data_IF_718358585382
#
_entry.id   IF_718358585382
#
_cell.length_a   1.000
_cell.length_b   1.000
_cell.length_c   1.000
_cell.angle_alpha   90.00
_cell.angle_beta   90.00
_cell.angle_gamma   90.00
#
_symmetry.space_group_name_H-M   'P 1'
#
loop_
_entity.id
_entity.type
_entity.pdbx_description
1 polymer ?
#
# COMPACT_ATOMS: atom_id res chain seq x y z
N UNK A 1 -32.94 -12.96 -5.88
CA UNK A 1 -32.33 -12.43 -5.87
C UNK A 1 -31.96 -12.26 -4.20
N UNK A 2 -32.78 -12.99 -2.77
CA UNK A 2 -32.41 -13.39 -1.84
C UNK A 2 -31.35 -13.85 -1.45
N UNK A 3 -31.15 -15.43 -2.06
CA UNK A 3 -30.31 -16.33 -2.08
C UNK A 3 -28.49 -15.76 -2.57
N UNK A 4 -28.71 -14.72 -3.61
CA UNK A 4 -27.34 -14.27 -4.08
C UNK A 4 -27.13 -13.13 -3.03
N UNK A 5 -27.81 -12.58 -2.07
CA UNK A 5 -27.52 -11.96 -1.22
C UNK A 5 -26.83 -12.31 0.03
N UNK A 6 -27.96 -13.37 0.70
CA UNK A 6 -27.38 -14.38 1.46
C UNK A 6 -25.96 -14.83 1.01
N UNK A 7 -25.67 -15.33 -0.08
CA UNK A 7 -24.52 -15.75 -0.39
C UNK A 7 -22.91 -15.18 0.06
N UNK A 8 -23.90 -13.87 -0.84
CA UNK A 8 -22.27 -12.74 -0.88
C UNK A 8 -22.77 -11.97 0.90
N UNK A 9 -23.44 -12.00 1.54
CA UNK A 9 -23.44 -11.71 3.43
C UNK A 9 -22.42 -13.33 3.53
N UNK A 10 -22.83 -14.55 3.32
CA UNK A 10 -21.95 -15.70 4.34
C UNK A 10 -20.04 -15.65 3.46
N UNK A 11 -20.24 -15.29 2.34
CA UNK A 11 -18.59 -15.26 1.74
C UNK A 11 -18.18 -13.83 2.62
N UNK A 12 -18.96 -12.77 2.83
CA UNK A 12 -18.40 -11.55 3.35
C UNK A 12 -18.10 -11.95 5.24
N UNK A 13 -18.89 -12.95 5.47
CA UNK A 13 -18.70 -13.38 6.92
C UNK A 13 -17.19 -13.98 7.07
N UNK A 14 -17.65 -14.87 6.16
CA UNK A 14 -16.43 -15.81 6.13
C UNK A 14 -14.68 -15.28 5.94
N UNK A 15 -14.53 -14.06 4.69
CA UNK A 15 -13.42 -13.11 4.75
C UNK A 15 -13.45 -12.26 6.04
N UNK A 16 -14.37 -12.12 7.01
CA UNK A 16 -14.48 -11.78 8.22
C UNK A 16 -13.67 -12.34 9.13
N UNK A 17 -13.93 -13.45 9.22
CA UNK A 17 -13.74 -14.68 10.52
C UNK A 17 -12.98 -15.85 10.00
N UNK A 18 -12.12 -15.07 8.79
CA UNK A 18 -10.77 -15.45 8.23
C UNK A 18 -9.54 -16.01 9.44
N UNK A 19 -9.42 -16.13 10.64
CA UNK A 19 -8.51 -15.98 11.70
C UNK A 19 -7.14 -15.36 10.84
N UNK A 20 -7.09 -14.05 10.73
CA UNK A 20 -5.69 -13.16 10.23
C UNK A 20 -5.04 -13.70 11.11
N UNK A 21 -4.08 -14.69 10.45
CA UNK A 21 -2.64 -14.82 11.53
C UNK A 21 -1.68 -14.19 11.38
N UNK A 22 -1.14 -13.87 13.48
CA UNK A 22 -0.10 -12.99 13.85
C UNK A 22 1.18 -14.00 13.81
N UNK A 23 1.89 -13.75 13.01
CA UNK A 23 3.57 -14.10 12.87
C UNK A 23 4.63 -13.86 13.68
N UNK A 24 5.04 -14.41 14.23
CA UNK A 24 6.03 -13.58 15.61
C UNK A 24 7.17 -14.23 14.99
N UNK A 25 8.13 -13.61 14.78
CA UNK A 25 9.41 -14.46 14.31
C UNK A 25 10.67 -13.82 15.04
N UNK A 26 11.82 -14.89 15.22
CA UNK A 26 12.79 -14.42 16.26
C UNK A 26 13.42 -13.60 15.12
N UNK A 27 14.63 -12.76 15.87
CA UNK A 27 15.12 -11.22 15.14
C UNK A 27 16.18 -12.43 14.35
N UNK A 28 17.14 -13.13 14.73
CA UNK A 28 18.35 -13.48 14.12
C UNK A 28 18.49 -14.82 12.88
N UNK A 29 16.92 -15.12 12.77
CA UNK A 29 16.68 -16.06 11.89
C UNK A 29 15.33 -15.78 11.17
N UNK A 30 15.11 -14.86 10.77
CA UNK A 30 13.98 -13.92 10.61
C UNK A 30 13.23 -14.72 9.21
N UNK A 31 13.57 -13.90 8.33
CA UNK A 31 13.37 -14.77 7.07
C UNK A 31 13.44 -16.06 6.55
N UNK A 32 14.61 -17.00 7.30
CA UNK A 32 14.79 -18.38 7.33
C UNK A 32 13.25 -18.85 7.89
N UNK A 33 13.06 -18.63 9.11
CA UNK A 33 11.14 -18.56 9.68
C UNK A 33 10.50 -18.23 9.01
N UNK A 34 10.13 -17.04 8.41
CA UNK A 34 9.14 -16.91 7.37
C UNK A 34 9.05 -17.12 6.27
N UNK A 35 10.07 -17.39 5.67
CA UNK A 35 9.77 -18.78 4.09
C UNK A 35 9.42 -20.04 4.72
N UNK A 36 10.09 -20.29 5.87
CA UNK A 36 9.53 -21.71 6.41
C UNK A 36 7.87 -21.96 6.37
N UNK A 37 7.49 -20.51 7.53
CA UNK A 37 6.06 -20.33 7.64
C UNK A 37 5.23 -20.58 6.48
N UNK A 38 5.67 -19.59 5.51
CA UNK A 38 4.72 -19.52 3.61
C UNK A 38 4.77 -20.90 3.14
N UNK A 39 6.19 -22.17 3.32
CA UNK A 39 6.16 -23.00 2.93
C UNK A 39 4.88 -24.21 3.32
N UNK A 40 5.32 -24.23 4.90
CA UNK A 40 4.49 -25.21 6.12
C UNK A 40 3.01 -24.52 5.93
N UNK A 41 2.48 -23.60 5.72
CA UNK A 41 1.18 -23.09 5.64
C UNK A 41 0.77 -22.85 4.26
N UNK A 42 1.41 -23.10 2.99
CA UNK A 42 1.17 -22.75 2.06
C UNK A 42 0.63 -21.55 1.82
N UNK A 43 0.98 -20.59 1.81
CA UNK A 43 0.66 -18.72 1.77
C UNK A 43 0.56 -18.66 0.46
N UNK A 44 -0.56 -17.93 0.09
CA UNK A 44 0.09 -17.69 -1.56
C UNK A 44 0.34 -16.31 -1.85
N UNK A 45 1.09 -16.26 -2.27
CA UNK A 45 2.42 -15.36 -2.66
C UNK A 45 2.37 -14.74 -3.73
N UNK A 46 2.69 -13.30 -4.48
CA UNK A 46 2.56 -12.77 -5.31
C UNK A 46 4.02 -12.43 -5.84
N UNK A 47 5.21 -13.27 -6.82
CA UNK A 47 6.36 -13.02 -6.93
C UNK A 47 6.33 -11.51 -8.30
N UNK A 48 7.25 -11.01 -8.38
CA UNK A 48 7.61 -10.33 -9.37
C UNK A 48 9.26 -10.25 -9.80
N UNK A 49 9.68 -10.48 -10.68
CA UNK A 49 11.05 -11.13 -11.32
C UNK A 49 10.71 -10.52 -12.27
N UNK A 50 11.89 -10.41 -13.36
CA UNK A 50 12.15 -10.02 -14.47
C UNK A 50 10.95 -9.06 -15.39
N UNK A 51 11.35 -7.68 -16.13
CA UNK A 51 10.55 -7.14 -16.88
C UNK A 51 9.07 -7.05 -16.28
N UNK A 52 8.88 -6.68 -15.18
CA UNK A 52 7.31 -6.85 -14.41
C UNK A 52 6.44 -8.11 -14.65
N UNK A 53 6.95 -9.05 -14.25
CA UNK A 53 6.62 -10.55 -14.82
C UNK A 53 5.96 -10.97 -13.28
N UNK A 54 4.59 -10.85 -13.25
CA UNK A 54 4.07 -11.64 -12.33
C UNK A 54 3.56 -12.81 -11.88
N UNK A 55 3.63 -13.74 -10.89
CA UNK A 55 2.95 -15.05 -10.63
C UNK A 55 2.28 -15.17 -9.72
N UNK A 56 1.08 -16.07 -9.45
CA UNK A 56 0.38 -15.97 -7.93
C UNK A 56 0.98 -17.40 -7.35
N UNK A 57 1.40 -18.17 -6.49
CA UNK A 57 1.83 -19.65 -6.13
C UNK A 57 2.23 -19.78 -4.82
N UNK A 58 2.88 -20.86 -4.48
CA UNK A 58 2.91 -21.26 -3.32
C UNK A 58 4.75 -21.76 -3.39
N UNK A 59 5.47 -21.06 -2.54
CA UNK A 59 6.73 -21.38 -2.08
C UNK A 59 6.72 -23.00 -1.58
N UNK A 60 7.71 -23.92 -2.74
CA UNK A 60 7.79 -25.30 -2.56
C UNK A 60 9.35 -25.41 -1.70
N UNK A 61 10.13 -24.88 -2.15
CA UNK A 61 11.66 -25.16 -1.60
C UNK A 61 12.66 -23.56 -1.66
N UNK A 62 13.51 -23.52 -1.04
CA UNK A 62 14.41 -22.71 -1.04
C UNK A 62 15.49 -22.80 -0.88
N UNK A 63 16.87 -22.81 -1.77
CA UNK A 63 18.34 -23.10 -1.72
C UNK A 63 19.08 -21.60 -1.70
N UNK A 64 20.09 -21.53 -1.17
CA UNK A 64 20.98 -20.61 -1.50
C UNK A 64 20.51 -19.42 -2.64
N UNK A 65 20.56 -19.56 -3.73
CA UNK A 65 20.44 -19.36 -4.90
C UNK A 65 18.96 -19.16 -5.66
N UNK A 66 18.53 -20.37 -5.19
CA UNK A 66 16.81 -20.37 -6.28
C UNK A 66 15.67 -20.63 -5.00
N UNK A 67 14.53 -20.24 -5.48
CA UNK A 67 13.19 -20.12 -4.77
C UNK A 67 12.43 -21.07 -6.21
N UNK A 68 11.46 -22.24 -5.62
CA UNK A 68 11.01 -23.40 -6.49
C UNK A 68 9.54 -22.94 -5.76
N UNK A 69 8.95 -22.60 -6.93
CA UNK A 69 7.23 -22.16 -6.53
C UNK A 69 6.91 -23.18 -7.71
N UNK A 70 5.50 -22.88 -7.06
CA UNK A 70 4.12 -24.04 -7.40
C UNK A 70 3.14 -22.93 -7.74
N UNK A 71 2.77 -22.92 -9.23
CA UNK A 71 1.98 -21.92 -9.51
C UNK A 71 0.73 -22.04 -10.03
N UNK A 72 -0.38 -21.45 -9.70
CA UNK A 72 -1.60 -21.86 -9.78
C UNK A 72 -2.34 -21.20 -10.86
N UNK A 73 -2.35 -21.52 -12.17
CA UNK A 73 -2.54 -21.06 -13.73
C UNK A 73 -4.18 -21.10 -13.26
N UNK A 74 -4.93 -19.74 -13.98
CA UNK A 74 -6.38 -19.78 -14.18
C UNK A 74 -6.25 -20.97 -14.87
N UNK A 75 -7.36 -22.50 -14.30
CA UNK A 75 -7.57 -23.88 -14.94
C UNK A 75 -6.65 -25.15 -14.61
N UNK A 76 -6.46 -24.85 -13.09
CA UNK A 76 -6.13 -26.65 -12.90
C UNK A 76 -4.63 -27.27 -13.46
N UNK A 77 -3.77 -26.48 -13.80
CA UNK A 77 -2.53 -26.35 -14.43
C UNK A 77 -1.26 -26.16 -13.15
N UNK A 78 -1.29 -26.60 -12.20
CA UNK A 78 0.35 -26.90 -11.49
C UNK A 78 1.10 -26.74 -12.36
N UNK A 79 1.67 -25.86 -12.65
CA UNK A 79 3.27 -25.56 -12.91
C UNK A 79 4.18 -25.33 -12.25
N UNK A 80 5.48 -25.92 -12.34
CA UNK A 80 6.74 -25.40 -10.93
C UNK A 80 7.39 -24.72 -11.56
N UNK A 81 8.28 -23.56 -11.25
CA UNK A 81 9.27 -22.55 -11.91
C UNK A 81 10.67 -22.60 -10.66
N UNK A 82 11.62 -22.45 -11.25
CA UNK A 82 12.43 -22.16 -10.43
C UNK A 82 13.51 -21.02 -10.84
N UNK A 83 13.13 -20.22 -9.48
CA UNK A 83 13.95 -18.91 -10.23
C UNK A 83 14.73 -18.32 -9.52
N UNK A 84 15.84 -17.90 -10.29
CA UNK A 84 17.04 -17.12 -9.14
C UNK A 84 16.49 -16.26 -8.27
N UNK A 85 17.13 -16.43 -6.78
CA UNK A 85 17.11 -15.27 -6.14
C UNK A 85 17.66 -14.25 -6.60
N UNK A 86 18.50 -13.97 -7.46
CA UNK A 86 19.18 -12.46 -8.19
C UNK A 86 18.28 -11.63 -9.01
N UNK A 87 17.31 -12.50 -9.54
CA UNK A 87 15.96 -11.69 -10.67
C UNK A 87 14.89 -11.54 -9.97
N UNK A 88 14.85 -11.95 -8.81
CA UNK A 88 14.10 -11.72 -8.16
C UNK A 88 13.77 -10.09 -7.30
N UNK A 89 12.58 -9.23 -7.88
CA UNK A 89 12.43 -8.20 -7.57
C UNK A 89 11.63 -7.88 -6.24
N UNK A 90 10.41 -8.65 -6.18
CA UNK A 90 9.80 -8.61 -5.19
C UNK A 90 9.26 -9.73 -4.95
N UNK A 91 8.29 -9.94 -3.55
CA UNK A 91 7.75 -11.17 -3.24
C UNK A 91 6.78 -10.37 -2.25
N UNK A 92 5.33 -10.06 -2.79
CA UNK A 92 4.16 -9.71 -1.95
C UNK A 92 3.50 -10.88 -1.47
N UNK A 93 2.74 -10.18 -0.02
CA UNK A 93 1.71 -11.10 0.93
C UNK A 93 0.81 -10.40 1.23
N UNK A 94 -0.25 -10.75 0.41
CA UNK A 94 -1.90 -9.95 1.13
C UNK A 94 -2.20 -10.28 2.73
N UNK A 95 -2.48 -9.13 3.40
CA UNK A 95 -2.67 -8.75 4.52
C UNK A 95 -4.05 -9.79 4.79
N UNK A 96 -5.02 -10.01 3.41
CA UNK A 96 -6.00 -11.42 3.84
C UNK A 96 -5.56 -12.68 4.30
N UNK A 97 -4.66 -12.69 4.28
CA UNK A 97 -3.78 -14.20 4.32
C UNK A 97 -2.72 -13.90 5.90
N UNK A 98 -1.83 -12.78 6.31
CA UNK A 98 -1.24 -12.80 7.34
C UNK A 98 -2.19 -11.25 7.98
N UNK A 99 -1.85 -11.51 8.84
CA UNK A 99 -2.32 -9.91 9.73
C UNK A 99 -1.25 -8.93 10.45
N UNK A 100 -0.17 -10.09 10.46
CA UNK A 100 0.76 -8.38 10.98
C UNK A 100 2.04 -9.95 11.10
N UNK A 101 3.16 -9.66 11.23
CA UNK A 101 4.43 -10.22 11.20
C UNK A 101 4.99 -9.01 12.01
N UNK A 102 5.48 -9.46 13.42
CA UNK A 102 6.24 -9.38 14.06
C UNK A 102 7.67 -9.71 14.19
N UNK A 103 8.52 -8.96 14.46
CA UNK A 103 9.60 -9.59 15.28
C UNK A 103 9.74 -9.40 16.53
N UNK A 104 9.80 -10.76 17.53
CA UNK A 104 9.79 -10.74 18.72
C UNK A 104 11.22 -10.13 19.47
N UNK A 105 10.87 -9.71 20.71
CA UNK A 105 11.78 -8.50 21.72
C UNK A 105 12.08 -7.56 20.89
N UNK A 106 11.52 -6.92 19.23
CA UNK A 106 12.35 -5.91 19.01
C UNK A 106 10.70 -4.57 19.78
N UNK A 107 11.66 -3.77 20.04
CA UNK A 107 10.76 -2.50 19.85
C UNK A 107 10.76 -1.88 18.73
N UNK A 108 9.41 -2.03 17.61
CA UNK A 108 9.60 -1.84 16.15
C UNK A 108 9.90 -0.64 15.93
N UNK A 109 10.90 -0.68 15.22
CA UNK A 109 11.20 0.50 14.51
C UNK A 109 10.34 1.00 13.12
N UNK A 110 8.89 1.14 13.96
CA UNK A 110 7.85 1.83 12.93
C UNK A 110 8.55 3.29 11.57
N UNK A 111 9.70 3.61 12.27
CA UNK A 111 9.61 5.16 12.02
C UNK A 111 10.39 4.68 10.77
N UNK A 112 10.94 3.95 9.72
CA UNK A 112 11.46 3.85 8.70
C UNK A 112 10.79 3.77 7.83
N UNK A 113 10.93 4.39 7.01
CA UNK A 113 10.26 4.22 5.35
C UNK A 113 11.59 4.05 4.28
N UNK A 114 11.30 3.03 3.91
CA UNK A 114 12.19 2.83 2.67
C UNK A 114 11.21 3.10 1.11
N UNK A 115 12.47 3.76 0.59
CA UNK A 115 11.67 3.92 -1.18
C UNK A 115 13.04 2.53 -2.03
N UNK A 116 12.41 2.36 -2.49
CA UNK A 116 13.19 0.89 -3.11
C UNK A 116 13.10 1.36 -4.89
N UNK A 117 13.70 0.46 -5.43
CA UNK A 117 13.31 0.02 -7.33
C UNK A 117 12.04 -0.11 -7.62
N UNK A 118 11.55 0.14 -8.79
CA UNK A 118 10.38 -0.39 -9.00
C UNK A 118 8.78 0.49 -7.83
N UNK A 119 9.48 1.82 -7.94
CA UNK A 119 8.39 2.82 -7.07
C UNK A 119 7.79 1.99 -5.29
N UNK A 120 8.22 0.92 -5.16
CA UNK A 120 7.62 0.29 -3.74
C UNK A 120 8.40 1.19 -2.90
N UNK A 121 7.45 1.61 -1.92
CA UNK A 121 7.66 2.20 -0.70
C UNK A 121 6.97 1.56 0.28
N UNK A 122 7.39 1.70 1.18
CA UNK A 122 6.97 1.39 2.78
C UNK A 122 7.65 1.46 4.28
N UNK A 123 7.04 1.34 5.28
CA UNK A 123 7.04 1.21 6.69
C UNK A 123 8.42 0.03 6.91
N UNK A 124 9.61 -0.18 7.59
CA UNK A 124 10.25 -1.12 7.81
C UNK A 124 9.39 -2.21 8.70
N UNK A 125 9.33 -3.44 8.54
CA UNK A 125 9.05 -4.29 9.77
C UNK A 125 10.32 -5.08 9.94
N UNK A 126 11.08 -5.18 9.37
CA UNK A 126 12.42 -6.07 9.40
C UNK A 126 13.78 -5.71 7.95
N UNK A 127 14.20 -5.57 8.57
CA UNK A 127 15.95 -5.90 7.22
C UNK A 127 17.07 -6.49 7.93
N UNK A 128 17.76 -7.54 7.05
CA UNK A 128 18.94 -7.80 7.13
C UNK A 128 20.20 -7.37 6.71
N UNK A 129 20.95 -8.09 6.04
CA UNK A 129 22.19 -7.76 4.63
C UNK A 129 21.13 -8.39 3.65
N UNK A 130 20.58 -9.01 3.42
CA UNK A 130 20.06 -10.09 2.23
C UNK A 130 18.40 -9.12 1.63
N UNK A 131 17.91 -9.35 3.25
CA UNK A 131 16.42 -9.23 2.54
C UNK A 131 15.80 -7.46 3.80
N UNK A 132 14.85 -7.16 2.79
CA UNK A 132 13.74 -5.97 3.56
C UNK A 132 12.71 -6.18 3.94
N UNK A 133 11.91 -6.76 5.06
CA UNK A 133 10.09 -7.28 4.51
C UNK A 133 9.49 -5.62 5.22
N UNK A 134 8.98 -5.32 4.03
CA UNK A 134 8.25 -3.72 4.33
C UNK A 134 6.83 -3.87 4.33
N UNK A 135 5.83 -3.00 5.22
CA UNK A 135 4.77 -2.86 4.89
C UNK A 135 4.20 -1.77 3.97
N UNK A 136 3.71 -2.33 3.58
CA UNK A 136 3.08 -0.82 2.18
C UNK A 136 1.49 -0.74 2.53
N UNK A 137 1.06 0.51 3.32
CA UNK A 137 -0.17 0.76 3.53
C UNK A 137 -0.54 1.89 2.56
N UNK A 138 -1.29 1.30 1.98
CA UNK A 138 -2.24 2.09 0.74
C UNK A 138 -2.92 3.08 1.35
N UNK A 139 -2.95 4.21 1.48
CA UNK A 139 -3.86 4.80 2.24
C UNK A 139 -5.48 5.07 1.19
N UNK A 140 -5.53 4.32 0.49
CA UNK A 140 -6.96 5.04 -0.82
C UNK A 140 -7.17 3.65 -1.02
N UNK A 141 -6.59 2.31 -1.07
CA UNK A 141 -7.42 1.27 -1.77
C UNK A 141 -7.58 0.12 -0.40
N UNK A 142 -7.37 0.44 0.74
CA UNK A 142 -6.96 -0.83 1.60
C UNK A 142 -6.16 -1.63 1.43
N UNK A 143 -5.76 -1.70 0.21
CA UNK A 143 -4.74 -2.92 0.10
C UNK A 143 -3.62 -2.66 0.63
N UNK A 144 -3.49 -3.28 1.87
CA UNK A 144 -2.17 -3.39 2.72
C UNK A 144 -1.67 -4.46 2.55
N UNK A 145 -0.56 -4.32 2.24
CA UNK A 145 0.00 -5.56 2.02
C UNK A 145 1.47 -5.69 2.67
N UNK A 146 2.38 -6.88 2.63
CA UNK A 146 3.71 -6.90 3.12
C UNK A 146 4.72 -7.29 1.96
N UNK A 147 5.27 -7.00 1.88
CA UNK A 147 6.35 -7.05 0.44
C UNK A 147 8.00 -7.15 0.80
N UNK A 148 8.60 -8.34 0.35
CA UNK A 148 9.75 -8.67 0.99
C UNK A 148 10.55 -7.96 -0.62
N UNK A 149 11.68 -7.59 -0.20
CA UNK A 149 13.01 -6.64 -1.35
C UNK A 149 14.03 -7.10 -0.85
N UNK A 150 15.41 -7.25 -2.17
CA UNK A 150 16.34 -7.18 -1.14
C UNK A 150 17.11 -5.64 -1.27
N UNK A 151 17.69 -6.08 -0.27
CA UNK A 151 18.44 -4.77 0.60
C UNK A 151 18.92 -4.06 -0.26
N UNK A 152 20.14 -4.48 -1.38
CA UNK A 152 20.52 -4.03 -2.14
C UNK A 152 19.20 -2.82 -3.38
N UNK A 153 18.15 -2.91 -3.16
CA UNK A 153 17.34 -2.38 -4.14
C UNK A 153 16.83 -1.61 -3.66
N UNK A 154 17.06 -1.30 -2.30
CA UNK A 154 16.65 0.27 -1.50
C UNK A 154 17.34 1.27 -2.08
N UNK A 155 17.09 2.21 -2.65
CA UNK A 155 17.31 3.41 -2.81
C UNK A 155 17.50 4.44 -1.37
N UNK A 156 16.46 4.32 -0.95
CA UNK A 156 16.11 5.99 0.48
C UNK A 156 16.01 5.05 1.56
N UNK A 157 16.15 5.33 2.91
CA UNK A 157 15.86 4.88 4.39
C UNK A 157 15.51 6.19 4.89
N UNK A 158 14.35 6.78 4.82
CA UNK A 158 13.84 8.06 5.69
C UNK A 158 13.44 7.42 7.38
N UNK A 159 13.36 8.70 8.02
CA UNK A 159 12.67 8.52 9.18
C UNK A 159 11.02 9.12 9.02
N UNK A 160 10.42 8.63 9.51
CA UNK A 160 8.54 8.95 9.60
C UNK A 160 8.59 10.27 10.60
N UNK A 161 8.86 11.19 10.27
CA UNK A 161 8.85 12.26 11.17
C UNK A 161 7.23 12.37 11.38
N UNK A 162 6.66 12.48 10.75
CA UNK A 162 5.22 12.35 11.39
C UNK A 162 3.76 11.11 10.91
N UNK A 163 2.87 10.60 12.18
CA UNK A 163 1.75 9.77 11.92
C UNK A 163 0.71 10.15 11.09
N UNK A 164 0.61 10.24 9.49
CA UNK A 164 -0.69 10.67 9.11
C UNK A 164 -2.02 9.99 9.80
N UNK A 165 -2.59 10.07 10.26
CA UNK A 165 -3.85 9.42 10.91
C UNK A 165 -5.09 10.00 9.51
N UNK A 166 -5.74 9.14 9.11
CA UNK A 166 -6.79 9.81 8.22
C UNK A 166 -8.26 9.23 8.27
N UNK A 167 -9.49 10.21 8.58
CA UNK A 167 -10.76 9.74 9.16
C UNK A 167 -11.61 9.58 7.97
N UNK A 168 -12.55 8.43 7.81
CA UNK A 168 -13.27 8.89 7.09
C UNK A 168 -14.35 9.51 7.63
N UNK A 169 -15.16 10.74 6.70
CA UNK A 169 -15.97 10.89 6.64
C UNK A 169 -17.29 11.21 5.75
N UNK A 170 -18.58 11.59 6.03
CA UNK A 170 -19.90 11.42 4.96
C UNK A 170 -19.31 12.11 4.07
N UNK A 171 -19.10 12.56 2.49
CA UNK A 171 -19.10 13.42 1.37
C UNK A 171 -20.49 14.51 1.67
N UNK A 172 -21.79 13.58 2.42
CA UNK A 172 -22.85 14.59 2.39
C UNK A 172 -22.56 15.86 4.18
N UNK A 173 -21.67 15.19 4.71
CA UNK A 173 -21.97 16.16 6.12
C UNK A 173 -20.70 17.24 5.60
N UNK A 174 -20.15 17.38 4.31
CA UNK A 174 -19.03 18.58 3.62
C UNK A 174 -19.74 18.89 2.48
N UNK A 175 -20.13 18.29 1.56
CA UNK A 175 -20.41 18.80 0.06
C UNK A 175 -22.04 18.80 -0.07
N UNK A 176 -22.71 18.47 1.12
CA UNK A 176 -24.42 18.51 1.02
C UNK A 176 -25.22 20.03 0.65
N UNK A 177 -24.06 21.08 1.33
CA UNK A 177 -24.78 22.41 1.17
C UNK A 177 -24.12 23.27 -0.46
N UNK A 178 -23.39 22.76 -0.98
CA UNK A 178 -23.29 23.21 -2.18
C UNK A 178 -24.37 23.42 -3.40
N UNK A 179 -24.25 24.25 -3.66
CA UNK A 179 -25.85 24.42 -4.30
C UNK A 179 -25.33 25.00 -6.15
N UNK A 180 -24.43 25.28 -5.94
CA UNK A 180 -23.64 25.66 -7.85
C UNK A 180 -22.94 24.59 -8.01
N UNK A 181 -22.21 23.89 -7.32
CA UNK A 181 -21.13 22.89 -8.06
C UNK A 181 -20.02 23.28 -8.41
N UNK A 182 -19.35 24.53 -8.24
CA UNK A 182 -18.55 25.35 -8.91
C UNK A 182 -17.12 24.55 -8.14
N UNK A 183 -16.52 24.54 -9.33
CA UNK A 183 -14.84 23.94 -8.86
C UNK A 183 -14.41 24.66 -7.65
N UNK A 184 -13.65 26.04 -7.16
CA UNK A 184 -13.97 26.50 -6.53
C UNK A 184 -14.66 26.41 -4.84
N UNK A 185 -15.64 25.99 -5.09
CA UNK A 185 -16.06 25.95 -3.75
C UNK A 185 -15.99 24.15 -3.41
N UNK A 186 -15.69 23.43 -4.25
CA UNK A 186 -15.57 22.46 -3.92
C UNK A 186 -13.80 22.25 -3.11
N UNK A 187 -13.27 22.79 -3.88
CA UNK A 187 -12.00 23.15 -3.12
C UNK A 187 -11.51 24.05 -2.05
N UNK A 188 -12.50 24.61 -1.89
CA UNK A 188 -12.75 25.50 -0.82
C UNK A 188 -12.79 24.70 0.59
N UNK A 189 -13.70 23.88 0.50
CA UNK A 189 -14.63 22.79 1.44
C UNK A 189 -13.64 21.81 1.50
N UNK A 190 -12.88 21.23 0.24
CA UNK A 190 -11.48 20.63 0.83
C UNK A 190 -10.73 20.98 1.11
N UNK A 191 -10.02 22.32 1.22
CA UNK A 191 -8.98 23.18 2.03
C UNK A 191 -9.68 23.38 3.17
N UNK A 192 -10.28 23.69 3.63
CA UNK A 192 -11.05 23.87 4.98
C UNK A 192 -11.13 22.67 5.99
N UNK A 193 -11.63 21.90 5.09
CA UNK A 193 -12.01 20.48 5.94
C UNK A 193 -10.54 19.46 5.87
N UNK A 194 -9.41 19.82 5.48
CA UNK A 194 -8.11 19.37 5.23
C UNK A 194 -8.49 17.83 4.51
N UNK A 195 -9.44 17.76 3.49
CA UNK A 195 -9.33 16.57 2.36
C UNK A 195 -8.55 16.18 1.72
N UNK A 196 -8.05 15.05 1.99
CA UNK A 196 -7.35 14.51 0.37
C UNK A 196 -8.00 14.67 -0.32
N UNK A 197 -7.35 15.35 -1.55
CA UNK A 197 -7.53 15.66 -2.90
C UNK A 197 -7.02 14.61 -4.09
N UNK A 198 -7.24 14.13 -4.83
CA UNK A 198 -6.69 13.09 -6.21
C UNK A 198 -7.69 13.98 -7.10
N UNK A 199 -6.42 14.72 -8.43
CA UNK A 199 -6.64 15.20 -9.44
C UNK A 199 -5.56 15.59 -10.58
N UNK A 200 -6.04 14.86 -11.68
CA UNK A 200 -5.70 15.25 -13.02
C UNK A 200 -5.98 16.58 -13.81
N UNK A 201 -4.47 16.89 -14.21
CA UNK A 201 -4.44 18.58 -14.91
C UNK A 201 -3.79 18.37 -16.61
N UNK A 202 -4.24 19.21 -17.16
CA UNK A 202 -4.02 18.71 -18.67
C UNK A 202 -2.56 18.58 -18.97
N UNK A 203 -1.54 18.58 -18.50
CA UNK A 203 -0.08 19.34 -18.53
C UNK A 203 0.68 17.45 -18.03
N UNK A 204 0.06 16.95 -17.17
CA UNK A 204 0.49 15.78 -16.89
C UNK A 204 -0.22 14.20 -16.90
N UNK A 205 0.22 13.68 -17.63
CA UNK A 205 -0.49 12.09 -17.11
C UNK A 205 -0.05 11.72 -15.73
N UNK A 206 0.17 12.08 -14.66
CA UNK A 206 0.72 12.06 -13.51
C UNK A 206 -0.82 12.93 -12.55
N UNK A 207 -0.98 11.73 -11.92
CA UNK A 207 -2.29 11.94 -10.68
C UNK A 207 -1.50 12.50 -9.67
N UNK A 208 -1.61 14.17 -9.03
CA UNK A 208 -1.28 14.96 -8.25
C UNK A 208 -2.35 14.48 -6.50
N UNK A 209 -1.73 14.08 -5.23
CA UNK A 209 -2.21 13.56 -4.49
C UNK A 209 -2.12 14.32 -3.22
N UNK A 210 -2.81 14.80 -2.42
CA UNK A 210 -2.61 15.58 -1.20
C UNK A 210 -3.53 16.20 -0.15
N UNK A 211 -2.88 17.34 0.30
CA UNK A 211 -4.12 18.21 1.03
C UNK A 211 -3.67 19.59 0.30
N UNK A 212 -4.57 20.64 0.21
CA UNK A 212 -4.32 21.57 -0.16
C UNK A 212 -4.00 22.68 1.05
N UNK A 213 -2.57 23.03 1.29
CA UNK A 213 -2.00 23.45 2.17
C UNK A 213 -2.61 25.14 1.99
N UNK A 214 -2.81 25.92 0.77
CA UNK A 214 -3.06 27.25 0.70
C UNK A 214 -4.07 26.40 -0.42
N UNK A 215 -4.92 27.87 -0.43
CA UNK A 215 -5.62 28.33 -2.05
C UNK A 215 -5.77 30.13 -2.01
N UNK A 216 -5.82 30.09 -3.48
CA UNK A 216 -5.43 31.43 -3.80
C UNK A 216 -6.73 31.57 -4.75
N UNK A 217 -7.40 32.75 -5.24
CA UNK A 217 -8.27 33.12 -6.23
C UNK A 217 -8.19 32.14 -7.69
N UNK A 218 -6.87 31.84 -8.26
CA UNK A 218 -6.84 31.37 -9.59
C UNK A 218 -5.76 30.00 -9.14
N UNK A 219 -5.37 30.19 -8.13
CA UNK A 219 -4.28 28.74 -7.60
C UNK A 219 -4.62 27.94 -7.10
N UNK A 220 -4.01 26.88 -6.23
CA UNK A 220 -3.60 25.92 -5.01
C UNK A 220 -2.53 25.78 -5.00
N UNK A 221 -1.81 25.59 -3.65
CA UNK A 221 -0.82 25.17 -3.42
C UNK A 221 -1.44 23.28 -2.68
N UNK A 222 -0.69 22.62 -3.64
CA UNK A 222 -1.06 20.89 -3.07
C UNK A 222 0.29 20.95 -2.18
N UNK A 223 0.40 20.11 -0.71
CA UNK A 223 1.46 19.43 -0.34
C UNK A 223 0.75 18.20 -0.53
N UNK A 224 1.63 17.69 -1.33
CA UNK A 224 1.70 16.45 -2.26
C UNK A 224 2.02 15.13 -0.95
N UNK A 225 1.27 14.27 -0.97
CA UNK A 225 1.69 12.51 0.16
C UNK A 225 1.46 11.57 -1.23
N UNK A 226 2.62 11.13 -0.90
CA UNK A 226 2.87 9.66 -1.58
C UNK A 226 1.63 8.91 -0.84
N UNK A 227 0.90 8.58 -2.03
CA UNK A 227 0.38 7.24 -1.85
C UNK A 227 0.27 6.09 -0.81
N UNK A 228 1.42 5.68 -0.99
CA UNK A 228 1.80 4.57 -0.46
C UNK A 228 2.54 4.77 1.13
N UNK A 229 3.53 4.91 1.44
CA UNK A 229 4.09 5.68 2.81
C UNK A 229 2.99 6.72 3.54
N UNK A 230 2.34 7.96 3.01
CA UNK A 230 1.48 8.80 3.58
C UNK A 230 2.68 9.98 3.81
N UNK A 231 3.58 9.67 2.81
CA UNK A 231 4.43 11.03 3.64
C UNK A 231 4.46 12.39 2.82
N UNK A 232 4.83 13.38 3.33
CA UNK A 232 4.76 14.33 2.34
C UNK A 232 6.12 14.53 1.42
N UNK A 233 5.92 14.41 0.33
CA UNK A 233 6.86 14.74 -0.57
C UNK A 233 7.71 15.60 -1.37
N UNK A 234 6.09 16.51 -1.51
CA UNK A 234 7.17 17.95 -2.29
C UNK A 234 5.25 18.91 -2.03
N UNK A 235 5.81 20.10 -2.65
CA UNK A 235 4.44 20.57 -2.70
C UNK A 235 4.91 21.28 -3.96
N UNK A 236 3.45 21.51 -4.90
CA UNK A 236 3.31 21.67 -6.44
C UNK A 236 2.12 23.06 -6.24
N UNK A 237 2.42 23.91 -6.87
CA UNK A 237 1.75 25.02 -7.68
C UNK A 237 0.69 24.66 -8.66
N UNK A 238 -0.51 24.75 -8.63
CA UNK A 238 -1.94 24.29 -9.51
C UNK A 238 -2.40 25.11 -10.01
N UNK A 239 -2.71 25.74 -11.10
CA UNK A 239 -3.56 26.98 -11.64
C UNK A 239 -5.07 25.98 -11.64
N UNK A 240 -5.91 27.04 -11.21
CA UNK A 240 -7.45 25.98 -10.80
C UNK A 240 -7.99 25.77 -12.14
N UNK A 241 -7.74 26.85 -13.38
CA UNK A 241 -8.08 25.93 -14.61
C UNK A 241 -7.67 25.13 -15.25
N UNK A 242 -6.18 24.73 -14.80
CA UNK A 242 -5.88 23.42 -15.72
C UNK A 242 -6.57 22.41 -14.70
N UNK A 243 -7.14 21.98 -13.90
CA UNK A 243 -7.29 21.30 -13.00
C UNK A 243 -8.67 20.46 -14.18
N UNK A 244 -8.48 19.23 -15.25
CA UNK A 244 -9.37 18.49 -15.60
C UNK A 244 -10.49 17.64 -14.80
N UNK A 245 -10.02 17.33 -13.73
CA UNK A 245 -10.77 16.23 -12.51
C UNK A 245 -10.21 16.32 -11.50
N UNK A 246 -11.16 16.22 -10.64
CA UNK A 246 -10.39 15.95 -9.25
C UNK A 246 -11.70 14.92 -8.71
N UNK A 247 -11.11 13.97 -8.10
CA UNK A 247 -11.30 13.21 -6.76
C UNK A 247 -11.00 13.68 -5.53
N UNK A 248 -12.44 13.33 -5.33
CA UNK A 248 -12.47 13.20 -3.15
C UNK A 248 -12.95 11.48 -3.00
N UNK A 249 -12.15 11.16 -2.91
CA UNK A 249 -11.89 9.71 -2.46
C UNK A 249 -12.74 9.29 -1.42
N UNK A 250 -13.34 8.84 -1.13
CA UNK A 250 -13.83 8.60 0.40
C UNK A 250 -13.93 9.09 1.42
N UNK A 251 -13.71 10.70 0.87
CA UNK A 251 -13.99 11.42 1.78
C UNK A 251 -12.85 11.67 2.80
N UNK A 252 -11.56 11.54 2.98
CA UNK A 252 -10.51 11.19 4.24
C UNK A 252 -10.15 12.44 4.44
N UNK A 253 -10.15 12.58 5.98
CA UNK A 253 -9.86 13.94 6.44
C UNK A 253 -8.69 13.44 7.17
N UNK A 254 -7.47 14.57 6.67
CA UNK A 254 -6.16 14.20 7.30
C UNK A 254 -6.22 14.68 9.16
N UNK A 255 -5.97 13.66 9.56
CA UNK A 255 -5.45 14.33 11.59
C UNK A 255 -4.28 14.32 11.12
N UNK A 256 -3.18 14.95 11.57
CA UNK A 256 -1.58 15.22 11.88
C UNK A 256 -1.23 14.94 13.38
N UNK A 257 -1.27 13.88 13.68
CA UNK A 257 -0.51 13.72 15.03
C UNK A 257 0.35 14.24 15.24
N UNK A 258 1.21 14.70 15.94
CA UNK A 258 2.16 15.17 16.43
C UNK A 258 2.71 14.03 17.44
#
# INVERSE_FOLDING_TARGET
NTEYLELMKEKIEERKSSDRKIIELEKNKFFKELFKYFKKNKIKLRLFYEDDYQREGYLVKESKEILHFQWCDEGDRESEEFIRKSEMKSIEIGKNVVRDIVVKDDKIQKNKIVIARNDIQGSVIFQDENYTLIYENDLFWADCKFIIIKTSDIWEITEKVYKIETESVSPNDIFSDISNMEIKEILKRCYENKILIDFEYEQSYYEKYGIIEKLEDDKLILKEISKISGIFVSKSEILIKDISFLFVRNCRVLRVVE
#
